data_IF_800451172889
#
_entry.id   IF_800451172889
#
_cell.length_a   1.000
_cell.length_b   1.000
_cell.length_c   1.000
_cell.angle_alpha   90.00
_cell.angle_beta   90.00
_cell.angle_gamma   90.00
#
_symmetry.space_group_name_H-M   'P 1'
#
loop_
_entity.id
_entity.type
_entity.pdbx_description
1 polymer ?
#
# COMPACT_ATOMS: atom_id res chain seq x y z
N UNK A 1 -26.57 33.05 3.06
CA UNK A 1 -25.31 33.68 3.68
C UNK A 1 -25.08 32.93 4.76
N UNK A 2 -25.01 31.87 5.13
CA UNK A 2 -24.54 31.02 6.11
C UNK A 2 -24.00 29.61 5.61
N UNK A 3 -23.95 28.96 4.61
CA UNK A 3 -23.87 27.66 4.16
C UNK A 3 -22.38 27.01 4.85
N UNK A 4 -21.40 27.78 5.54
CA UNK A 4 -20.15 27.05 6.27
C UNK A 4 -19.78 28.49 6.96
N UNK A 5 -19.98 28.81 8.02
CA UNK A 5 -19.59 29.89 8.83
C UNK A 5 -18.07 29.29 9.25
N UNK A 6 -16.78 29.76 8.86
CA UNK A 6 -15.42 29.68 9.48
C UNK A 6 -15.11 28.58 8.28
N UNK A 7 -15.20 28.78 6.74
CA UNK A 7 -14.34 27.89 6.31
C UNK A 7 -13.41 28.81 5.54
N UNK A 8 -12.19 29.26 5.23
CA UNK A 8 -11.39 30.12 4.46
C UNK A 8 -11.53 29.03 2.75
N UNK A 9 -12.46 29.51 2.12
CA UNK A 9 -11.99 29.04 0.48
C UNK A 9 -11.25 29.41 -0.68
N UNK A 10 -10.23 29.92 0.19
CA UNK A 10 -9.17 30.50 -0.48
C UNK A 10 -8.13 29.22 -0.66
N UNK A 11 -8.33 27.70 -0.21
CA UNK A 11 -7.76 26.50 0.03
C UNK A 11 -8.22 25.65 -1.08
N UNK A 12 -7.85 25.24 -1.67
CA UNK A 12 -8.09 24.58 -3.53
C UNK A 12 -9.39 23.28 -3.00
N UNK A 13 -10.28 23.72 -3.50
CA UNK A 13 -11.67 22.36 -3.34
C UNK A 13 -11.64 21.74 -4.12
N UNK A 14 -11.23 20.30 -4.25
CA UNK A 14 -11.15 19.33 -5.00
C UNK A 14 -12.55 18.40 -4.73
N UNK A 15 -13.52 17.77 -5.62
CA UNK A 15 -13.99 17.22 -5.51
C UNK A 15 -14.38 15.64 -6.33
N UNK A 16 -14.74 14.76 -5.44
CA UNK A 16 -14.77 13.70 -5.62
C UNK A 16 -16.35 12.69 -6.46
N UNK A 17 -16.63 12.47 -7.68
CA UNK A 17 -17.77 12.30 -8.24
C UNK A 17 -17.87 10.98 -8.61
N UNK A 18 -19.03 10.35 -8.35
CA UNK A 18 -19.21 8.90 -8.70
C UNK A 18 -19.93 9.51 -10.43
N UNK A 19 -19.72 7.96 -10.91
CA UNK A 19 -20.17 7.95 -12.01
C UNK A 19 -21.65 8.39 -12.80
N UNK A 20 -22.17 9.04 -11.64
CA UNK A 20 -23.58 9.97 -12.37
C UNK A 20 -23.40 11.14 -12.25
N UNK A 21 -22.08 11.72 -12.09
CA UNK A 21 -22.50 13.02 -11.35
C UNK A 21 -21.47 13.56 -12.74
N UNK A 22 -21.20 13.04 -13.71
CA UNK A 22 -20.35 13.64 -14.95
C UNK A 22 -21.55 14.18 -15.60
N UNK A 23 -22.84 13.88 -15.42
CA UNK A 23 -23.71 14.88 -16.34
C UNK A 23 -24.11 16.01 -15.68
N UNK A 24 -24.22 16.15 -14.05
CA UNK A 24 -24.72 17.12 -13.58
C UNK A 24 -23.11 18.21 -13.83
N UNK A 25 -21.87 17.73 -13.51
CA UNK A 25 -20.71 18.70 -13.96
C UNK A 25 -20.92 19.55 -15.26
N UNK A 26 -21.13 18.85 -16.29
CA UNK A 26 -20.81 18.99 -17.55
C UNK A 26 -21.93 20.26 -17.76
N UNK A 27 -22.84 20.55 -16.87
CA UNK A 27 -24.03 21.53 -17.30
C UNK A 27 -23.42 22.52 -16.61
N UNK A 28 -22.68 22.50 -15.67
CA UNK A 28 -22.10 23.54 -14.70
C UNK A 28 -20.73 24.40 -15.27
N UNK A 29 -19.96 23.77 -15.85
CA UNK A 29 -18.35 23.97 -16.05
C UNK A 29 -18.21 23.98 -17.17
N UNK A 30 -17.39 24.91 -17.94
CA UNK A 30 -16.81 24.70 -19.31
C UNK A 30 -15.96 23.36 -19.95
N UNK A 31 -15.94 22.80 -20.64
CA UNK A 31 -15.26 21.81 -21.29
C UNK A 31 -13.86 21.95 -21.26
N UNK A 32 -13.41 22.88 -20.62
CA UNK A 32 -11.81 23.04 -20.67
C UNK A 32 -11.04 22.93 -19.28
N UNK A 33 -11.71 22.36 -18.39
CA UNK A 33 -11.48 22.78 -16.91
C UNK A 33 -11.95 20.82 -16.66
N UNK A 34 -12.00 20.37 -17.31
CA UNK A 34 -12.42 18.58 -17.03
C UNK A 34 -11.04 18.18 -17.40
N UNK A 35 -10.23 17.63 -15.72
CA UNK A 35 -9.12 17.30 -16.20
C UNK A 35 -9.07 15.34 -16.06
N UNK A 36 -8.77 14.38 -16.76
CA UNK A 36 -8.83 13.09 -16.99
C UNK A 36 -9.28 12.22 -15.59
N UNK A 37 -9.18 12.73 -14.12
CA UNK A 37 -8.76 12.47 -13.01
C UNK A 37 -10.14 12.70 -12.48
N UNK A 38 -10.89 13.22 -12.47
CA UNK A 38 -12.18 13.77 -11.85
C UNK A 38 -11.89 14.66 -10.72
N UNK A 39 -11.13 15.07 -11.06
CA UNK A 39 -11.12 16.58 -9.85
C UNK A 39 -11.26 17.59 -10.54
N UNK A 40 -11.87 18.82 -9.61
CA UNK A 40 -11.94 19.85 -9.91
C UNK A 40 -11.59 20.63 -9.02
N UNK A 41 -10.65 21.64 -9.93
CA UNK A 41 -10.05 22.99 -9.15
C UNK A 41 -10.73 24.30 -9.34
N UNK A 42 -10.58 25.32 -8.58
CA UNK A 42 -11.27 26.46 -8.55
C UNK A 42 -12.50 26.50 -8.94
N UNK A 43 -13.18 26.08 -7.91
CA UNK A 43 -14.96 26.66 -7.85
C UNK A 43 -15.23 27.75 -7.04
N UNK A 44 -16.09 28.34 -7.48
CA UNK A 44 -16.47 29.24 -6.72
C UNK A 44 -17.68 29.23 -5.98
N UNK A 45 -17.84 30.09 -5.17
CA UNK A 45 -18.43 29.55 -3.66
C UNK A 45 -20.35 29.03 -4.43
N UNK A 46 -20.40 30.35 -5.20
CA UNK A 46 -21.33 30.07 -6.37
C UNK A 46 -21.93 28.52 -6.91
N UNK A 47 -20.61 28.50 -7.57
CA UNK A 47 -21.11 26.78 -8.13
C UNK A 47 -21.13 25.83 -7.15
N UNK A 48 -20.39 26.08 -5.66
CA UNK A 48 -20.41 24.68 -5.16
C UNK A 48 -21.99 24.72 -4.59
N UNK A 49 -22.79 25.85 -4.28
CA UNK A 49 -23.77 25.79 -3.77
C UNK A 49 -24.88 25.46 -4.57
N UNK A 50 -24.63 26.05 -6.28
CA UNK A 50 -25.21 25.01 -6.90
C UNK A 50 -24.85 23.29 -6.85
N UNK A 51 -24.01 23.30 -6.80
CA UNK A 51 -23.62 21.94 -7.23
C UNK A 51 -24.21 20.94 -5.99
N UNK A 52 -24.27 21.57 -4.67
CA UNK A 52 -24.63 20.80 -3.46
C UNK A 52 -25.96 20.87 -3.09
N UNK A 53 -27.02 21.74 -4.02
CA UNK A 53 -28.34 21.81 -4.34
C UNK A 53 -29.01 20.40 -5.10
N UNK A 54 -28.28 20.32 -6.03
CA UNK A 54 -28.68 18.96 -6.91
C UNK A 54 -29.10 17.54 -6.56
N UNK A 55 -30.25 16.84 -6.37
CA UNK A 55 -30.26 15.91 -5.47
C UNK A 55 -29.97 14.79 -5.35
N UNK A 56 -28.97 14.39 -6.62
CA UNK A 56 -28.30 13.52 -6.50
C UNK A 56 -27.00 13.98 -5.54
N UNK A 57 -26.40 14.80 -5.80
CA UNK A 57 -25.03 14.92 -4.65
C UNK A 57 -25.60 14.58 -3.32
N UNK A 58 -24.96 13.61 -2.66
CA UNK A 58 -24.89 13.34 -1.29
C UNK A 58 -23.98 14.36 -0.16
N UNK A 59 -22.68 14.50 -0.95
CA UNK A 59 -21.96 15.26 -0.48
C UNK A 59 -21.02 16.24 -1.20
N UNK A 60 -20.53 17.39 -0.51
CA UNK A 60 -19.68 18.52 -1.27
C UNK A 60 -18.71 18.72 0.03
N UNK A 61 -17.37 18.53 -0.18
CA UNK A 61 -16.39 19.17 1.35
C UNK A 61 -15.26 19.46 -0.03
N UNK A 62 -13.89 20.28 0.99
CA UNK A 62 -12.93 20.43 0.65
C UNK A 62 -12.07 18.93 0.61
N UNK A 63 -11.21 19.02 -0.45
CA UNK A 63 -10.57 17.82 -0.92
C UNK A 63 -9.73 17.73 0.00
N UNK A 64 -8.96 17.25 1.13
CA UNK A 64 -8.27 17.22 1.95
C UNK A 64 -6.77 17.43 1.42
N UNK A 65 -5.72 17.72 1.47
CA UNK A 65 -4.32 18.00 1.24
C UNK A 65 -3.81 16.41 1.46
N UNK A 66 -3.60 15.98 0.91
CA UNK A 66 -2.66 14.54 0.81
C UNK A 66 -1.75 14.63 0.85
N UNK A 67 -0.64 13.94 1.61
CA UNK A 67 0.57 14.55 2.01
C UNK A 67 1.34 12.99 2.11
N UNK A 68 1.93 12.33 1.41
CA UNK A 68 2.77 10.78 2.34
C UNK A 68 3.82 11.19 3.32
N UNK A 69 3.44 10.26 3.88
CA UNK A 69 3.84 10.70 5.39
C UNK A 69 4.63 9.06 5.62
N UNK A 70 5.51 8.98 4.65
CA UNK A 70 6.83 8.26 5.17
C UNK A 70 7.63 8.66 5.35
N UNK A 71 8.22 9.85 4.65
CA UNK A 71 9.14 10.43 4.67
C UNK A 71 10.44 10.49 6.51
N UNK A 72 8.79 10.34 7.24
CA UNK A 72 9.67 9.94 8.52
C UNK A 72 9.94 8.60 9.09
N UNK A 73 9.86 7.49 8.41
CA UNK A 73 9.88 6.41 8.98
C UNK A 73 11.14 5.96 9.17
N UNK A 74 12.40 6.09 8.65
CA UNK A 74 13.70 5.74 8.84
C UNK A 74 13.95 6.54 10.06
N UNK A 75 13.86 7.61 10.06
CA UNK A 75 13.60 8.27 11.73
C UNK A 75 13.25 7.98 12.87
N UNK A 76 11.89 7.09 12.36
CA UNK A 76 11.26 6.73 13.70
C UNK A 76 11.64 5.38 13.99
N UNK A 77 11.95 4.57 13.07
CA UNK A 77 13.01 3.56 13.04
C UNK A 77 14.08 3.29 13.63
N UNK A 78 14.43 4.53 13.61
CA UNK A 78 15.92 4.60 14.12
C UNK A 78 17.00 4.37 12.62
N UNK A 79 16.86 3.74 11.60
CA UNK A 79 17.85 3.12 10.76
C UNK A 79 18.81 4.36 10.30
N UNK A 80 18.67 6.00 10.12
CA UNK A 80 19.56 6.47 10.13
C UNK A 80 20.58 6.77 10.95
N UNK A 81 19.57 6.49 12.39
CA UNK A 81 21.03 6.41 13.80
C UNK A 81 21.50 5.23 13.27
N UNK A 82 21.01 4.25 12.80
CA UNK A 82 21.62 2.42 12.51
C UNK A 82 22.78 2.82 11.84
N UNK A 83 22.87 3.27 11.15
CA UNK A 83 23.68 3.23 9.36
C UNK A 83 24.85 4.34 10.42
N UNK A 84 24.45 5.13 10.77
CA UNK A 84 25.41 6.22 11.21
C UNK A 84 26.76 4.90 12.93
N UNK A 85 25.99 4.41 13.46
CA UNK A 85 26.55 3.64 14.66
C UNK A 85 27.69 2.27 13.62
N UNK A 86 27.04 1.62 12.44
CA UNK A 86 27.61 0.57 12.16
C UNK A 86 28.66 1.30 10.72
N UNK A 87 29.52 1.07 10.98
CA UNK A 87 30.74 1.64 9.68
C UNK A 87 30.71 0.18 8.84
N UNK A 88 29.85 -0.95 8.48
CA UNK A 88 29.27 -1.49 7.64
C UNK A 88 27.97 -0.89 7.32
N UNK A 89 27.78 -0.57 5.95
CA UNK A 89 26.71 -0.05 5.46
C UNK A 89 25.76 -1.17 5.01
N UNK A 90 24.53 -0.89 6.21
CA UNK A 90 23.24 -1.71 6.19
C UNK A 90 22.02 -1.06 5.21
N UNK A 91 22.51 -1.07 4.28
CA UNK A 91 21.34 -0.32 3.30
C UNK A 91 20.77 -1.13 2.50
N UNK A 92 20.90 -2.88 2.68
CA UNK A 92 19.77 -3.72 1.36
C UNK A 92 20.84 -4.11 0.60
N UNK A 93 22.30 -3.85 0.46
CA UNK A 93 23.07 -4.44 -0.61
C UNK A 93 23.18 -5.66 -0.37
N UNK A 94 22.88 -6.16 -1.99
CA UNK A 94 23.57 -7.66 -1.67
C UNK A 94 22.09 -8.67 -1.38
N UNK A 95 21.00 -8.15 -0.95
CA UNK A 95 19.96 -8.76 -0.44
C UNK A 95 18.88 -8.43 -2.27
N UNK A 96 17.74 -9.44 -1.76
CA UNK A 96 16.93 -9.38 -3.19
C UNK A 96 15.95 -9.28 -2.07
N UNK A 97 14.65 -8.49 -2.20
CA UNK A 97 13.53 -8.42 -1.83
C UNK A 97 12.22 -8.59 -2.69
N UNK A 98 11.53 -9.60 -2.60
CA UNK A 98 9.93 -9.66 -3.55
C UNK A 98 9.26 -8.71 -3.06
N UNK A 99 8.51 -8.13 -3.02
CA UNK A 99 7.18 -7.32 -3.37
C UNK A 99 6.21 -7.79 -4.19
N UNK A 100 5.20 -8.29 -3.68
CA UNK A 100 3.46 -8.50 -4.43
C UNK A 100 2.66 -7.46 -4.20
N UNK A 101 1.91 -7.32 -4.93
CA UNK A 101 1.16 -5.98 -5.07
C UNK A 101 0.30 -5.32 -6.11
N UNK A 102 -0.31 -4.51 -6.60
CA UNK A 102 -1.06 -3.64 -7.36
C UNK A 102 0.24 -4.17 -8.94
N UNK A 103 0.91 -2.76 -8.91
CA UNK A 103 1.67 -2.99 -10.23
C UNK A 103 3.15 -2.59 -10.22
N UNK A 104 3.90 -1.70 -11.01
CA UNK A 104 5.06 -1.20 -11.18
C UNK A 104 5.05 -0.09 -11.86
N UNK A 105 5.67 0.74 -11.70
CA UNK A 105 6.18 1.47 -12.44
C UNK A 105 7.41 1.55 -12.44
N UNK A 106 7.84 0.51 -13.34
CA UNK A 106 9.39 0.07 -13.43
C UNK A 106 10.35 1.20 -14.29
N UNK A 107 9.78 2.06 -14.57
CA UNK A 107 10.54 3.79 -14.78
C UNK A 107 10.85 4.25 -13.93
N UNK A 108 10.31 3.90 -12.78
CA UNK A 108 10.53 5.36 -11.86
C UNK A 108 12.04 5.00 -11.68
N UNK A 109 12.31 6.76 -11.16
CA UNK A 109 13.53 6.84 -11.19
C UNK A 109 14.51 6.44 -9.93
N UNK A 110 13.57 6.24 -8.99
CA UNK A 110 14.15 5.63 -7.55
C UNK A 110 14.67 4.32 -7.85
N UNK A 111 14.24 2.98 -8.32
CA UNK A 111 14.79 1.55 -8.41
C UNK A 111 15.92 1.59 -8.98
N UNK A 112 16.62 3.08 -10.29
CA UNK A 112 17.44 2.49 -10.92
C UNK A 112 17.51 1.48 -12.18
N UNK A 113 18.55 0.52 -11.83
CA UNK A 113 19.01 -0.72 -12.48
C UNK A 113 18.19 -1.87 -11.35
N UNK A 114 18.26 -1.73 -9.66
CA UNK A 114 17.87 -2.76 -8.98
C UNK A 114 16.73 -3.71 -9.36
N UNK A 115 15.39 -3.42 -10.29
CA UNK A 115 14.40 -4.45 -10.64
C UNK A 115 15.28 -5.39 -11.65
N UNK A 116 15.50 -6.85 -11.14
CA UNK A 116 16.04 -8.23 -11.20
C UNK A 116 14.58 -8.67 -12.04
N UNK A 117 13.35 -8.18 -11.57
CA UNK A 117 12.37 -9.29 -12.15
C UNK A 117 10.97 -8.30 -11.33
N UNK A 118 10.46 -8.36 -12.52
CA UNK A 118 8.66 -7.72 -12.88
C UNK A 118 7.66 -8.43 -13.67
N UNK A 119 7.41 -9.43 -12.60
CA UNK A 119 6.04 -10.69 -13.28
C UNK A 119 5.03 -10.17 -13.18
N UNK A 120 4.18 -10.26 -14.33
CA UNK A 120 2.77 -10.64 -14.24
C UNK A 120 2.24 -11.48 -13.43
N UNK A 121 1.65 -11.94 -12.63
CA UNK A 121 1.16 -12.90 -11.95
C UNK A 121 -0.11 -13.65 -11.96
N UNK A 122 -0.76 -12.78 -12.97
CA UNK A 122 -2.46 -12.96 -13.03
C UNK A 122 -2.64 -13.48 -14.24
N UNK A 123 -1.85 -13.21 -15.25
CA UNK A 123 -2.16 -13.41 -16.62
C UNK A 123 -2.44 -12.48 -17.64
N UNK A 124 -2.59 -11.19 -17.21
CA UNK A 124 -3.19 -10.13 -18.02
C UNK A 124 -2.37 -9.61 -19.33
N UNK A 125 -1.02 -9.72 -19.31
CA UNK A 125 -0.10 -9.12 -20.38
C UNK A 125 0.96 -8.06 -19.73
N UNK A 126 0.56 -7.79 -18.56
CA UNK A 126 0.91 -6.19 -17.87
C UNK A 126 1.60 -6.35 -16.59
N UNK A 127 2.18 -5.45 -15.81
CA UNK A 127 3.01 -5.58 -14.67
C UNK A 127 2.78 -4.11 -14.56
N UNK A 128 2.22 -3.45 -15.11
CA UNK A 128 1.94 -1.81 -14.67
C UNK A 128 1.39 -1.45 -13.84
N UNK A 129 1.47 -0.19 -13.12
CA UNK A 129 0.48 -0.03 -11.43
C UNK A 129 -0.38 1.21 -12.33
N UNK A 130 -1.18 0.64 -13.25
CA UNK A 130 -2.36 1.16 -14.05
C UNK A 130 -3.15 2.24 -13.56
N UNK A 131 -3.70 1.49 -12.15
CA UNK A 131 -5.13 2.24 -11.44
C UNK A 131 -4.67 2.67 -10.22
N UNK A 132 -3.94 2.19 -9.30
CA UNK A 132 -3.84 2.61 -7.58
C UNK A 132 -2.28 3.31 -7.68
N UNK A 133 -1.29 3.20 -7.95
CA UNK A 133 -0.09 3.99 -7.91
C UNK A 133 0.76 3.19 -6.26
N UNK A 134 0.11 2.04 -5.92
CA UNK A 134 -0.04 1.07 -4.71
C UNK A 134 1.07 0.74 -4.53
N UNK A 135 1.44 -0.30 -5.55
CA UNK A 135 2.22 -1.27 -5.88
C UNK A 135 3.59 -0.74 -5.61
N UNK A 136 3.98 0.45 -6.97
CA UNK A 136 5.19 1.31 -6.74
C UNK A 136 5.05 2.00 -5.14
N UNK A 137 4.55 2.64 -4.89
CA UNK A 137 4.81 3.13 -3.42
C UNK A 137 5.20 2.23 -2.70
N UNK A 138 4.46 1.30 -2.46
CA UNK A 138 5.01 0.47 -1.18
C UNK A 138 6.73 -0.36 -1.99
N UNK A 139 6.87 -0.78 -2.95
CA UNK A 139 8.66 -0.67 -3.14
C UNK A 139 9.14 0.58 -3.09
N UNK A 140 8.75 1.59 -3.47
CA UNK A 140 9.50 2.76 -2.87
C UNK A 140 9.67 2.60 -1.60
N UNK A 141 8.75 2.45 -1.05
CA UNK A 141 9.21 2.38 1.02
C UNK A 141 10.10 1.47 1.26
N UNK A 142 10.02 0.24 0.37
CA UNK A 142 10.81 -0.57 1.01
C UNK A 142 12.78 -0.45 0.18
N UNK A 143 12.70 0.05 -1.30
CA UNK A 143 14.01 0.25 -1.35
C UNK A 143 14.26 1.18 -2.41
N UNK A 144 13.26 2.20 -2.68
CA UNK A 144 14.03 3.45 -3.24
C UNK A 144 15.05 4.29 -2.33
N UNK A 145 15.87 4.42 -3.84
CA UNK A 145 17.19 5.09 -3.54
C UNK A 145 17.07 6.87 -2.92
N UNK A 146 15.86 7.47 -3.21
CA UNK A 146 15.68 8.37 -3.55
C UNK A 146 15.82 9.96 -4.25
N UNK A 147 16.31 9.18 -5.28
CA UNK A 147 16.87 10.05 -6.43
C UNK A 147 15.98 11.01 -7.00
N UNK A 148 14.38 10.56 -6.53
CA UNK A 148 13.68 11.36 -7.33
C UNK A 148 12.65 12.34 -6.16
N UNK A 149 12.95 12.00 -4.96
CA UNK A 149 12.00 13.04 -3.82
C UNK A 149 12.82 13.15 -2.55
N UNK A 150 14.00 12.70 -2.35
CA UNK A 150 14.73 13.21 -1.17
C UNK A 150 14.41 11.83 -0.10
N UNK A 151 13.68 11.21 -0.24
CA UNK A 151 13.40 10.15 0.62
C UNK A 151 13.20 8.51 0.00
N UNK A 152 14.26 7.91 0.41
CA UNK A 152 15.08 6.53 0.35
C UNK A 152 14.03 6.22 1.04
N UNK A 153 13.77 4.72 0.31
CA UNK A 153 13.35 3.41 1.45
C UNK A 153 14.12 3.01 2.04
N UNK A 154 13.56 2.11 3.12
CA UNK A 154 14.49 1.33 4.13
C UNK A 154 15.74 0.72 3.85
N UNK A 155 15.52 0.28 2.18
CA UNK A 155 16.81 -0.52 2.07
C UNK A 155 16.97 -0.34 0.80
N UNK A 156 17.67 0.83 0.60
CA UNK A 156 18.01 1.45 -0.76
C UNK A 156 19.05 0.93 -1.66
N UNK A 157 20.05 -0.11 -1.38
CA UNK A 157 20.83 -0.55 -1.98
C UNK A 157 20.20 -2.30 -2.75
N UNK A 158 18.80 -2.31 -2.35
CA UNK A 158 18.68 -4.02 -2.23
C UNK A 158 17.94 -3.86 -3.65
N UNK A 159 17.82 -5.49 -4.33
CA UNK A 159 17.44 -5.38 -5.62
C UNK A 159 16.02 -6.25 -5.23
N UNK A 160 15.03 -6.01 -6.21
CA UNK A 160 13.74 -5.94 -6.13
C UNK A 160 13.54 -7.29 -7.43
N UNK A 161 12.34 -8.07 -6.98
CA UNK A 161 11.50 -9.25 -7.10
C UNK A 161 10.16 -8.55 -7.51
N UNK A 162 9.55 -8.09 -7.86
CA UNK A 162 7.62 -7.17 -8.35
C UNK A 162 7.11 -8.68 -8.77
N UNK A 163 5.98 -9.12 -8.58
CA UNK A 163 4.90 -9.43 -8.80
C UNK A 163 3.82 -8.88 -8.51
N UNK A 164 2.98 -8.34 -9.61
CA UNK A 164 2.56 -7.51 -10.17
C UNK A 164 0.87 -8.46 -10.06
N UNK A 165 -0.12 -7.89 -9.41
CA UNK A 165 -1.64 -8.91 -8.85
C UNK A 165 -2.41 -7.85 -9.47
N UNK A 166 -2.72 -6.36 -9.83
CA UNK A 166 -3.48 -5.88 -10.11
C UNK A 166 -3.76 -6.18 -11.60
N UNK A 167 -5.26 -6.39 -12.08
CA UNK A 167 -5.41 -6.60 -13.56
C UNK A 167 -5.49 -5.10 -14.21
N UNK A 168 -4.93 -4.92 -15.40
CA UNK A 168 -4.95 -3.77 -15.38
C UNK A 168 -6.19 -2.95 -16.59
N UNK A 169 -6.87 -4.34 -17.16
CA UNK A 169 -8.31 -3.76 -17.79
C UNK A 169 -9.15 -3.78 -16.37
N UNK A 170 -9.28 -3.91 -15.66
CA UNK A 170 -10.60 -3.77 -14.98
C UNK A 170 -9.90 -3.06 -12.77
N UNK A 171 -8.89 -3.14 -12.83
CA UNK A 171 -7.92 -2.73 -11.61
C UNK A 171 -8.94 -3.83 -10.45
N UNK A 172 -8.58 -5.01 -10.63
CA UNK A 172 -9.10 -5.97 -9.54
C UNK A 172 -7.79 -6.54 -9.75
N UNK A 173 -8.10 -6.91 -8.25
CA UNK A 173 -6.45 -7.23 -7.23
C UNK A 173 -6.99 -8.53 -7.53
N UNK A 174 -5.88 -9.70 -7.86
CA UNK A 174 -6.25 -11.08 -8.19
C UNK A 174 -4.90 -11.90 -7.78
N UNK A 175 -4.69 -12.87 -7.32
CA UNK A 175 -3.62 -13.81 -7.47
C UNK A 175 -4.28 -15.41 -8.28
N UNK A 176 -3.33 -16.40 -8.58
CA UNK A 176 -3.36 -17.54 -9.17
C UNK A 176 -2.94 -18.72 -7.95
N UNK A 177 -1.82 -18.30 -7.01
CA UNK A 177 -1.65 -19.49 -6.07
C UNK A 177 -0.18 -18.53 -5.63
N UNK A 178 -0.63 -18.60 -3.95
CA UNK A 178 0.09 -17.96 -2.90
C UNK A 178 1.58 -18.82 -3.12
N UNK A 179 1.42 -20.02 -2.93
CA UNK A 179 2.43 -20.88 -3.32
C UNK A 179 3.65 -20.67 -4.51
N UNK A 180 2.77 -20.65 -5.34
CA UNK A 180 3.72 -19.88 -6.68
C UNK A 180 4.44 -18.84 -7.05
N UNK A 181 3.61 -17.66 -5.98
CA UNK A 181 4.34 -16.65 -5.62
C UNK A 181 5.41 -16.24 -5.09
N UNK A 182 5.51 -17.30 -3.46
CA UNK A 182 6.42 -17.57 -2.99
C UNK A 182 7.77 -18.06 -2.96
N UNK A 183 7.15 -19.45 -4.13
CA UNK A 183 8.01 -20.18 -4.55
C UNK A 183 8.75 -19.34 -5.91
N UNK A 184 8.49 -18.53 -6.54
CA UNK A 184 8.86 -17.93 -8.03
C UNK A 184 9.54 -16.98 -7.51
N UNK A 185 10.08 -16.08 -6.48
CA UNK A 185 10.26 -14.90 -5.60
C UNK A 185 11.73 -16.10 -5.04
N UNK A 186 11.49 -17.03 -4.18
CA UNK A 186 12.18 -17.37 -3.47
C UNK A 186 13.43 -18.04 -4.54
N UNK A 187 12.96 -18.66 -5.51
CA UNK A 187 13.90 -19.42 -6.75
C UNK A 187 14.77 -18.48 -7.22
N UNK A 188 14.09 -17.23 -7.32
CA UNK A 188 15.00 -15.58 -7.84
C UNK A 188 15.79 -15.36 -6.85
N UNK A 189 16.02 -15.37 -5.59
CA UNK A 189 17.26 -15.08 -4.84
C UNK A 189 16.83 -14.40 -3.58
N UNK A 190 14.98 -14.13 -3.04
CA UNK A 190 14.37 -13.56 -2.24
C UNK A 190 14.62 -14.47 -1.28
N UNK A 191 15.27 -13.64 0.18
CA UNK A 191 15.16 -14.09 1.14
C UNK A 191 13.61 -13.54 1.98
N UNK A 192 13.16 -12.34 1.82
CA UNK A 192 12.04 -11.21 2.38
C UNK A 192 11.35 -11.16 1.55
N UNK A 193 9.88 -11.48 1.35
CA UNK A 193 8.28 -11.26 0.55
C UNK A 193 7.48 -10.58 1.57
N UNK A 194 7.21 -9.26 0.85
CA UNK A 194 6.69 -8.24 2.08
C UNK A 194 4.98 -8.39 0.70
N UNK A 195 4.30 -7.99 1.70
CA UNK A 195 2.37 -7.92 1.05
C UNK A 195 1.56 -6.88 1.77
N UNK A 196 1.33 -5.84 1.03
CA UNK A 196 0.41 -4.81 1.67
C UNK A 196 -0.89 -5.00 1.38
N UNK A 197 -1.16 -6.62 1.00
CA UNK A 197 -2.76 -6.86 0.95
C UNK A 197 -3.34 -8.04 2.08
N UNK A 198 -4.53 -7.98 2.05
CA UNK A 198 -5.08 -9.12 2.54
C UNK A 198 -6.57 -9.20 2.58
N UNK A 199 -7.73 -9.98 3.01
CA UNK A 199 -8.74 -9.94 2.87
C UNK A 199 -9.68 -8.96 3.77
N UNK A 200 -10.19 -8.08 3.27
CA UNK A 200 -10.68 -6.89 4.11
C UNK A 200 -12.79 -7.27 4.43
N UNK A 201 -12.85 -8.84 3.95
CA UNK A 201 -13.99 -9.52 4.57
C UNK A 201 -14.21 -9.68 5.90
N UNK A 202 -15.28 -9.01 6.55
CA UNK A 202 -15.69 -9.43 8.26
C UNK A 202 -15.68 -10.56 8.28
N UNK A 203 -16.06 -11.63 7.39
CA UNK A 203 -15.99 -12.95 7.49
C UNK A 203 -14.65 -13.97 7.42
N UNK A 204 -13.41 -13.30 7.22
CA UNK A 204 -11.81 -13.96 7.13
C UNK A 204 -11.65 -12.99 8.77
N UNK A 205 -11.87 -12.04 9.24
CA UNK A 205 -10.72 -11.80 10.21
C UNK A 205 -10.92 -12.45 11.46
N UNK A 206 -9.72 -12.48 11.61
CA UNK A 206 -9.26 -13.21 12.92
C UNK A 206 -9.18 -15.13 12.43
N UNK A 207 -9.96 -15.41 11.18
CA UNK A 207 -9.74 -16.82 10.77
C UNK A 207 -8.43 -17.14 9.83
N UNK A 208 -8.39 -18.32 10.32
CA UNK A 208 -7.35 -18.98 9.82
C UNK A 208 -7.64 -20.22 8.60
N UNK A 209 -7.99 -19.10 7.47
CA UNK A 209 -7.94 -19.73 6.23
C UNK A 209 -7.24 -20.82 5.34
N UNK A 210 -6.99 -21.34 4.21
CA UNK A 210 -6.39 -22.31 3.25
C UNK A 210 -5.01 -21.22 2.94
N UNK A 211 -5.41 -19.66 2.76
CA UNK A 211 -4.03 -19.15 1.82
C UNK A 211 -3.25 -18.95 3.28
N UNK A 212 -3.46 -18.84 4.69
CA UNK A 212 -2.95 -18.64 5.50
C UNK A 212 -2.15 -19.66 5.62
N UNK A 213 -2.76 -21.00 5.32
CA UNK A 213 -1.71 -22.59 5.43
C UNK A 213 -1.23 -22.50 4.25
N UNK A 214 -1.29 -21.97 3.14
CA UNK A 214 -0.41 -21.85 1.97
C UNK A 214 0.80 -21.06 2.23
N UNK A 215 0.50 -19.97 3.28
CA UNK A 215 2.04 -19.27 3.37
C UNK A 215 2.67 -19.93 4.60
N UNK A 216 1.85 -20.54 5.79
CA UNK A 216 2.28 -21.16 6.12
C UNK A 216 3.53 -22.46 5.59
N UNK A 217 3.06 -23.47 4.79
CA UNK A 217 3.59 -24.74 4.46
C UNK A 217 4.83 -23.49 3.24
N UNK A 218 4.71 -22.33 2.86
CA UNK A 218 5.97 -21.63 2.19
C UNK A 218 6.81 -21.49 2.97
N UNK A 219 6.82 -20.68 4.11
CA UNK A 219 7.74 -19.91 4.70
C UNK A 219 8.59 -21.20 5.91
N UNK A 220 7.83 -22.39 6.10
CA UNK A 220 8.64 -23.59 6.03
C UNK A 220 9.52 -24.19 5.88
N UNK A 221 8.74 -24.61 4.36
CA UNK A 221 9.64 -25.42 3.36
C UNK A 221 10.74 -25.52 3.15
N UNK A 222 11.47 -24.62 2.69
CA UNK A 222 12.83 -23.91 2.53
C UNK A 222 13.61 -23.97 4.23
N UNK A 223 13.34 -23.93 5.04
CA UNK A 223 13.66 -24.18 6.68
C UNK A 223 13.50 -25.87 7.09
N UNK A 224 12.99 -26.10 6.12
CA UNK A 224 12.54 -28.18 6.91
C UNK A 224 12.92 -28.95 5.92
N UNK A 225 13.28 -28.50 4.58
CA UNK A 225 13.48 -29.72 3.80
C UNK A 225 14.77 -29.08 3.07
N UNK A 226 15.38 -28.25 3.54
CA UNK A 226 16.94 -27.80 2.55
C UNK A 226 17.82 -27.45 3.95
N UNK A 227 18.18 -28.52 4.61
CA UNK A 227 19.58 -28.16 5.37
C UNK A 227 20.97 -26.82 4.87
N UNK A 228 20.77 -26.20 5.71
CA UNK A 228 22.00 -24.79 5.16
C UNK A 228 21.14 -24.47 3.85
N UNK A 229 19.85 -24.27 3.42
CA UNK A 229 19.66 -22.86 3.31
C UNK A 229 18.69 -22.13 3.79
N UNK A 230 18.67 -20.65 3.80
CA UNK A 230 17.69 -19.52 4.25
C UNK A 230 16.47 -19.48 4.46
N UNK A 231 15.61 -19.69 5.25
CA UNK A 231 14.41 -19.80 4.93
C UNK A 231 13.95 -18.32 4.28
N UNK A 232 12.36 -18.40 4.11
CA UNK A 232 12.01 -17.21 3.52
C UNK A 232 11.02 -16.26 4.55
N UNK A 233 11.78 -15.40 4.82
CA UNK A 233 10.54 -14.43 5.51
C UNK A 233 10.06 -13.85 5.11
N UNK A 234 8.17 -14.01 5.12
CA UNK A 234 6.86 -13.52 4.32
C UNK A 234 6.89 -12.57 5.52
N UNK A 235 5.91 -11.38 4.97
CA UNK A 235 5.38 -9.93 5.89
C UNK A 235 4.05 -9.69 5.32
N UNK A 236 3.43 -9.80 6.44
CA UNK A 236 1.44 -8.92 5.81
C UNK A 236 1.58 -8.17 6.80
N UNK A 237 0.60 -6.83 5.99
CA UNK A 237 -0.20 -6.30 6.60
C UNK A 237 -1.11 -6.68 7.39
N UNK A 238 -1.45 -6.27 8.55
CA UNK A 238 -2.09 -6.40 9.30
C UNK A 238 -4.43 -6.30 8.87
N UNK A 239 -4.18 -4.95 8.00
CA UNK A 239 -5.09 -4.49 7.66
C UNK A 239 -5.58 -3.12 8.33
N UNK A 240 -6.71 -2.71 7.47
CA UNK A 240 -6.67 -1.71 8.00
C UNK A 240 -8.87 -1.39 8.20
N UNK A 241 -9.00 -2.52 9.18
CA UNK A 241 -10.57 -2.44 10.07
C UNK A 241 -10.45 -2.57 11.53
N UNK A 242 -9.46 -1.73 11.91
CA UNK A 242 -9.58 -1.22 13.25
C UNK A 242 -10.02 -0.23 13.82
N UNK A 243 -9.87 -0.11 15.23
CA UNK A 243 -9.33 -0.45 16.26
C UNK A 243 -9.73 -1.31 16.93
N UNK A 244 -10.91 -2.46 16.72
CA UNK A 244 -11.31 -3.32 17.33
C UNK A 244 -10.66 -4.74 17.27
N UNK A 245 -10.55 -5.57 18.48
CA UNK A 245 -9.55 -6.78 18.36
C UNK A 245 -10.27 -7.47 17.37
N UNK A 246 -9.48 -8.97 16.51
CA UNK A 246 -9.98 -9.60 16.25
C UNK A 246 -10.40 -9.22 14.80
N UNK A 247 -9.67 -8.39 14.22
CA UNK A 247 -9.92 -7.68 12.79
C UNK A 247 -8.82 -7.80 11.53
N UNK A 248 -8.03 -8.66 12.30
CA UNK A 248 -6.78 -9.32 10.93
C UNK A 248 -7.19 -9.90 10.24
N UNK A 249 -7.30 -9.86 8.71
CA UNK A 249 -7.30 -10.49 7.27
C UNK A 249 -6.83 -11.38 6.97
N UNK A 250 -6.85 -12.44 6.71
CA UNK A 250 -6.24 -13.82 6.12
C UNK A 250 -5.44 -13.17 4.82
N UNK A 251 -4.43 -13.52 4.42
CA UNK A 251 -3.23 -14.24 4.75
C UNK A 251 -2.66 -14.15 6.42
N UNK A 252 -2.64 -12.87 6.69
CA UNK A 252 -2.33 -11.82 7.79
C UNK A 252 -1.69 -12.99 9.07
N UNK A 253 -3.16 -14.01 9.10
CA UNK A 253 -3.49 -14.59 10.25
C UNK A 253 -2.20 -16.23 10.11
N UNK A 254 -1.89 -16.27 9.80
CA UNK A 254 -0.45 -17.01 8.90
C UNK A 254 0.16 -17.52 9.83
N UNK A 255 0.62 -18.37 10.93
CA UNK A 255 1.30 -18.77 11.81
C UNK A 255 2.64 -18.28 11.81
N UNK A 256 3.34 -18.46 10.63
CA UNK A 256 5.05 -17.97 10.32
C UNK A 256 5.11 -16.92 9.58
N UNK A 257 4.27 -16.08 9.45
CA UNK A 257 4.39 -14.59 8.84
C UNK A 257 4.42 -13.94 10.07
N UNK A 258 5.39 -12.73 9.69
CA UNK A 258 5.34 -11.46 10.16
C UNK A 258 3.82 -10.63 9.85
N UNK A 259 2.84 -10.35 10.78
CA UNK A 259 1.85 -9.55 10.41
C UNK A 259 2.35 -8.05 10.75
N UNK A 260 2.27 -6.84 9.76
CA UNK A 260 2.82 -5.53 10.27
C UNK A 260 1.36 -4.94 10.85
N UNK A 261 1.34 -4.29 11.89
CA UNK A 261 0.51 -3.08 12.43
C UNK A 261 0.68 -1.79 11.74
N UNK A 262 0.03 -0.71 12.17
CA UNK A 262 0.52 0.79 11.56
C UNK A 262 0.94 1.67 12.57
N UNK A 263 1.25 1.77 12.85
CA UNK A 263 1.73 3.08 13.78
C UNK A 263 1.45 4.08 13.22
N UNK A 264 0.89 5.29 14.37
CA UNK A 264 0.89 6.66 14.20
C UNK A 264 2.42 7.25 13.54
N UNK A 265 2.18 8.57 12.56
CA UNK A 265 3.28 8.94 12.74
C UNK A 265 3.62 10.48 13.34
N UNK A 266 4.99 11.35 13.23
CA UNK A 266 4.91 12.74 13.81
C UNK A 266 3.28 13.59 13.66
N UNK A 267 3.20 13.69 12.54
CA UNK A 267 1.83 14.43 12.43
C UNK A 267 0.30 13.84 12.46
N UNK A 268 0.59 12.58 12.58
CA UNK A 268 -0.95 12.53 12.84
C UNK A 268 -0.97 11.83 14.39
N UNK A 269 -0.02 11.73 15.50
CA UNK A 269 0.51 11.46 16.78
C UNK A 269 1.84 10.98 17.47
N UNK A 270 1.68 10.26 18.78
CA UNK A 270 2.59 9.71 19.08
C UNK A 270 3.50 8.69 18.35
N UNK A 271 4.88 8.49 17.43
CA UNK A 271 5.20 7.74 16.88
C UNK A 271 4.78 5.73 17.19
N UNK A 272 5.24 6.27 18.44
CA UNK A 272 5.06 4.92 19.41
C UNK A 272 3.33 4.59 19.70
N UNK A 273 2.31 4.83 19.23
CA UNK A 273 0.58 4.23 19.42
C UNK A 273 0.71 3.47 17.85
N UNK A 274 0.07 2.79 18.58
CA UNK A 274 -0.75 2.14 17.04
C UNK A 274 -1.78 3.16 16.47
N UNK A 275 -1.92 3.54 14.95
CA UNK A 275 -3.19 4.41 14.73
C UNK A 275 -4.36 3.27 15.01
N UNK A 276 -5.46 3.80 14.99
CA UNK A 276 -7.13 3.15 14.89
C UNK A 276 -7.23 2.39 13.94
N UNK A 277 -7.20 2.97 12.88
CA UNK A 277 -7.49 2.28 11.53
C UNK A 277 -6.38 0.18 11.43
N UNK A 278 -5.42 0.64 12.45
CA UNK A 278 -4.90 -0.64 12.26
C UNK A 278 -5.63 -1.79 12.47
N UNK A 279 -5.31 -2.88 11.39
CA UNK A 279 -6.40 -4.19 12.73
C UNK A 279 -5.19 -4.78 13.56
N UNK A 280 -6.16 -5.51 14.76
CA UNK A 280 -5.52 -6.16 15.45
C UNK A 280 -5.95 -7.47 16.09
N UNK A 281 -5.40 -7.87 16.55
CA UNK A 281 -5.42 -9.88 17.41
C UNK A 281 -6.46 -9.06 18.47
N UNK A 282 -6.40 -10.44 19.19
CA UNK A 282 -5.62 -11.90 18.65
C UNK A 282 -6.85 -12.54 17.41
N UNK A 283 -5.91 -13.52 17.01
CA UNK A 283 -7.35 -14.20 15.62
C UNK A 283 -7.92 -15.26 16.62
N UNK A 284 -8.47 -15.56 16.11
CA UNK A 284 -10.23 -16.16 16.43
C UNK A 284 -9.42 -17.67 17.22
N UNK A 285 -8.09 -18.64 17.41
CA UNK A 285 -7.43 -19.31 17.84
C UNK A 285 -6.59 -18.81 19.38
N UNK A 286 -6.61 -17.63 19.50
CA UNK A 286 -6.60 -17.33 20.30
C UNK A 286 -4.67 -16.78 19.84
N UNK A 287 -4.03 -16.80 18.96
CA UNK A 287 -2.95 -16.54 18.76
C UNK A 287 -3.09 -14.69 18.58
N UNK A 288 -1.47 -14.20 19.30
CA UNK A 288 -0.98 -13.13 19.03
C UNK A 288 -0.83 -12.38 17.77
N UNK A 289 -1.20 -11.55 17.03
CA UNK A 289 -0.95 -11.64 15.72
C UNK A 289 -0.89 -9.44 16.09
#
# INVERSE_FOLDING_TARGET
DSLLPGVDISDNWGMRLHQELDVVANNFLDESEFAETGRYDGFTKSSIAKIAAEPSVAWVGPQPSLTIWNDQSRNHMNINAMEQYYTTDLDGSGQIVAVADSGLDHDHGDFGNRIIGNVDVIGDGSTADAHSGHGTHVACTVLGDGTRGNYAGIAPEAELYFQAMENDNNGNFQWSSINNMLNTAYNNGARTHTNSWGSSSSSDWGVYTSTSEDVDDRARYYDQYYSGREGLTVLFAAGNDGPNSDTIGAPGTAKNTITVGNSQNRYSGAPNTIMDGSSRGPVDDGRIK
#
